data_IF_283978523867
#
_entry.id   IF_283978523867
#
_cell.length_a   1.000
_cell.length_b   1.000
_cell.length_c   1.000
_cell.angle_alpha   90.00
_cell.angle_beta   90.00
_cell.angle_gamma   90.00
#
_symmetry.space_group_name_H-M   'P 1'
#
loop_
_entity.id
_entity.type
_entity.pdbx_description
1 polymer ?
#
# COMPACT_ATOMS: atom_id res chain seq x y z
N UNK A 1 27.80 -20.45 -45.14
CA UNK A 1 27.62 -18.90 -44.09
C UNK A 1 26.16 -18.42 -44.10
N UNK A 2 25.55 -18.26 -44.83
CA UNK A 2 24.18 -17.79 -44.84
C UNK A 2 23.68 -18.46 -43.86
N UNK A 3 22.59 -19.40 -44.15
CA UNK A 3 22.29 -20.16 -43.19
C UNK A 3 22.94 -20.54 -41.52
N UNK A 4 24.21 -20.32 -41.53
CA UNK A 4 24.13 -20.85 -40.30
C UNK A 4 24.08 -18.62 -39.41
N UNK A 5 24.27 -17.69 -40.17
CA UNK A 5 23.38 -16.34 -39.63
C UNK A 5 22.07 -16.51 -39.42
N UNK A 6 21.25 -17.55 -39.95
CA UNK A 6 19.90 -17.28 -40.37
C UNK A 6 19.58 -17.97 -38.53
N UNK A 7 20.26 -19.03 -38.96
CA UNK A 7 20.19 -20.54 -37.36
C UNK A 7 20.31 -19.40 -35.81
N UNK A 8 21.50 -18.13 -35.82
CA UNK A 8 21.60 -17.65 -34.89
C UNK A 8 20.68 -16.59 -34.35
N UNK A 9 20.15 -15.80 -35.51
CA UNK A 9 18.87 -14.77 -35.09
C UNK A 9 17.60 -15.28 -35.02
N UNK A 10 17.40 -17.00 -35.45
CA UNK A 10 16.50 -17.31 -35.16
C UNK A 10 16.46 -17.71 -34.12
N UNK A 11 17.59 -18.14 -33.16
CA UNK A 11 17.45 -18.47 -31.83
C UNK A 11 17.42 -17.49 -30.47
N UNK A 12 18.36 -16.03 -31.55
CA UNK A 12 18.32 -14.74 -30.37
C UNK A 12 16.46 -14.00 -30.54
N UNK A 13 15.86 -14.10 -31.36
CA UNK A 13 14.52 -13.52 -31.67
C UNK A 13 13.28 -14.39 -30.53
N UNK A 14 13.42 -16.41 -30.55
CA UNK A 14 13.10 -17.00 -29.60
C UNK A 14 13.12 -16.86 -28.04
N UNK A 15 14.94 -16.79 -28.13
CA UNK A 15 14.85 -16.17 -26.77
C UNK A 15 14.33 -15.08 -26.06
N UNK A 16 14.65 -13.67 -26.92
CA UNK A 16 14.17 -12.17 -26.00
C UNK A 16 12.15 -12.52 -26.08
N UNK A 17 11.62 -13.19 -26.91
CA UNK A 17 10.51 -13.49 -26.43
C UNK A 17 9.52 -14.50 -24.91
N UNK A 18 10.32 -15.26 -24.99
CA UNK A 18 10.37 -15.85 -23.58
C UNK A 18 10.49 -14.92 -22.06
N UNK A 19 11.43 -14.18 -22.37
CA UNK A 19 12.10 -12.80 -20.75
C UNK A 19 11.37 -12.77 -20.66
N UNK A 20 10.13 -11.81 -21.29
CA UNK A 20 9.62 -10.30 -20.99
C UNK A 20 8.26 -10.93 -20.03
N UNK A 21 7.78 -11.45 -19.03
CA UNK A 21 7.16 -11.42 -18.45
C UNK A 21 7.23 -10.65 -17.72
N UNK A 22 7.25 -9.13 -17.93
CA UNK A 22 7.39 -7.82 -17.07
C UNK A 22 5.68 -7.42 -16.32
N UNK A 23 5.84 -8.34 -15.37
CA UNK A 23 4.65 -8.68 -14.39
C UNK A 23 4.53 -7.10 -13.81
N UNK A 24 4.20 -6.14 -14.45
CA UNK A 24 3.56 -5.51 -13.74
C UNK A 24 2.54 -5.33 -13.00
N UNK A 25 2.12 -5.13 -11.85
CA UNK A 25 1.09 -4.93 -11.03
C UNK A 25 -0.38 -4.64 -12.02
N UNK A 26 -1.17 -4.80 -12.60
CA UNK A 26 -2.24 -4.17 -13.66
C UNK A 26 -3.63 -3.71 -12.61
N UNK A 27 -3.21 -3.97 -11.50
CA UNK A 27 -4.20 -3.21 -10.07
C UNK A 27 -3.55 -2.96 -9.13
N UNK A 28 -3.04 -1.24 -8.78
CA UNK A 28 -2.92 -1.24 -7.21
C UNK A 28 -4.16 -0.63 -6.53
N UNK A 29 -4.68 -1.69 -5.96
CA UNK A 29 -6.05 -1.58 -5.23
C UNK A 29 -5.11 -0.39 -3.83
N UNK A 30 -5.03 0.86 -3.65
CA UNK A 30 -5.18 1.43 -2.63
C UNK A 30 -6.32 1.65 -1.86
N UNK A 31 -5.76 0.35 -0.88
CA UNK A 31 -6.83 0.32 0.22
C UNK A 31 -6.68 1.68 1.03
N UNK A 32 -7.58 2.61 0.99
CA UNK A 32 -7.86 3.83 1.62
C UNK A 32 -9.23 3.80 2.82
N UNK A 33 -9.55 4.63 3.76
CA UNK A 33 -10.36 4.36 4.56
C UNK A 33 -11.30 5.46 3.47
N UNK A 34 -12.54 4.75 3.63
CA UNK A 34 -13.92 5.38 2.93
C UNK A 34 -14.29 5.86 4.72
N UNK A 35 -14.52 5.21 5.54
CA UNK A 35 -15.29 5.36 6.73
C UNK A 35 -14.41 5.79 7.71
N UNK A 36 -14.74 6.56 9.11
CA UNK A 36 -13.91 6.64 10.08
C UNK A 36 -14.93 6.36 10.99
N UNK A 37 -14.23 5.36 12.21
CA UNK A 37 -14.68 5.28 13.68
C UNK A 37 -14.33 6.38 14.82
N UNK A 38 -14.99 6.96 15.46
CA UNK A 38 -14.73 7.56 16.69
C UNK A 38 -14.70 7.52 17.83
N UNK A 39 -15.16 6.17 18.18
CA UNK A 39 -14.69 5.41 18.92
C UNK A 39 -13.19 4.77 19.72
N UNK A 40 -12.98 5.09 21.00
CA UNK A 40 -11.48 4.53 21.52
C UNK A 40 -11.00 3.43 21.74
N UNK A 41 -10.27 3.12 21.71
CA UNK A 41 -9.52 1.57 21.69
C UNK A 41 -7.92 1.30 22.71
N UNK A 42 -8.43 0.65 23.30
CA UNK A 42 -7.14 0.21 24.89
C UNK A 42 -6.07 -0.96 23.88
N UNK A 43 -6.15 -1.27 22.84
CA UNK A 43 -5.50 -2.60 22.73
C UNK A 43 -3.67 -1.91 22.16
N UNK A 44 -2.82 -2.50 22.09
CA UNK A 44 -1.59 -2.22 21.44
C UNK A 44 -1.36 -1.76 20.02
N UNK A 45 -1.05 -0.55 19.66
CA UNK A 45 -0.65 0.07 18.31
C UNK A 45 0.59 -0.43 17.69
N UNK A 46 1.14 -0.39 16.64
CA UNK A 46 2.22 -0.80 15.96
C UNK A 46 2.51 0.80 15.61
N UNK A 47 1.71 1.35 14.97
CA UNK A 47 1.94 2.70 15.14
C UNK A 47 1.16 3.92 13.98
N UNK A 48 0.90 4.26 13.63
CA UNK A 48 0.05 5.22 12.88
C UNK A 48 0.00 6.40 11.70
N UNK A 49 -0.51 6.52 10.44
CA UNK A 49 -0.11 7.23 9.39
C UNK A 49 -1.46 8.02 9.06
N UNK A 50 -1.11 9.38 8.74
CA UNK A 50 -2.02 10.58 8.35
C UNK A 50 -2.69 10.30 6.66
N UNK A 51 -3.93 9.96 6.68
CA UNK A 51 -4.52 9.79 5.25
C UNK A 51 -5.49 11.20 5.08
N UNK A 52 -4.82 11.70 3.85
CA UNK A 52 -5.46 13.27 3.50
C UNK A 52 -6.67 12.59 2.70
N UNK A 53 -7.42 13.68 2.49
CA UNK A 53 -8.82 13.08 1.95
C UNK A 53 -8.54 13.31 0.37
N UNK A 54 -8.59 12.14 -0.23
CA UNK A 54 -8.36 12.53 -1.73
C UNK A 54 -9.72 11.40 -2.09
N UNK A 55 -10.99 11.71 -2.55
CA UNK A 55 -12.68 11.12 -3.24
C UNK A 55 -11.77 9.12 -3.96
N UNK A 56 -12.46 8.42 -2.88
CA UNK A 56 -13.37 7.98 -2.53
C UNK A 56 -12.94 8.04 -0.66
N UNK A 57 -11.70 8.24 -0.95
CA UNK A 57 -11.01 8.18 0.64
C UNK A 57 -11.28 9.77 1.44
N UNK A 58 -11.70 9.36 2.41
CA UNK A 58 -11.28 10.19 3.61
C UNK A 58 -10.59 11.06 4.56
N UNK A 59 -10.60 12.40 5.01
CA UNK A 59 -9.16 11.97 6.11
C UNK A 59 -9.49 11.53 6.78
N UNK A 60 -8.52 10.94 7.30
CA UNK A 60 -8.52 9.85 8.60
C UNK A 60 -7.04 10.05 8.93
N UNK A 61 -6.77 9.51 10.55
CA UNK A 61 -5.72 8.64 11.11
C UNK A 61 -5.90 7.07 10.81
N UNK A 62 -5.34 6.42 10.27
CA UNK A 62 -5.48 5.09 10.02
C UNK A 62 -3.70 4.76 11.56
N UNK A 63 -4.40 3.42 12.47
CA UNK A 63 -3.64 3.00 13.37
C UNK A 63 -3.76 1.91 12.79
N UNK A 64 -2.27 1.37 13.34
CA UNK A 64 -1.75 -0.01 13.03
C UNK A 64 -2.20 -0.64 14.05
N UNK A 65 -2.53 -2.07 13.94
CA UNK A 65 -2.58 -2.98 15.31
C UNK A 65 -1.66 -3.74 15.28
N UNK A 66 -0.55 -4.87 16.31
CA UNK A 66 0.14 -5.12 16.37
C UNK A 66 -0.14 -6.61 15.78
N UNK A 67 -1.92 -7.14 15.95
CA UNK A 67 -1.82 -8.61 15.35
C UNK A 67 -2.47 -8.42 14.35
N UNK A 68 -2.16 -7.44 13.20
CA UNK A 68 -2.27 -7.23 11.71
C UNK A 68 -3.71 -6.30 11.58
N UNK A 69 -4.03 -5.67 11.12
CA UNK A 69 -5.05 -4.78 10.61
C UNK A 69 -4.73 -3.48 10.60
N UNK A 70 -5.57 -2.53 10.32
CA UNK A 70 -5.71 -1.20 10.43
C UNK A 70 -7.24 -0.29 10.57
N UNK A 71 -6.90 0.63 11.42
CA UNK A 71 -8.22 0.77 11.56
C UNK A 71 -8.34 2.61 11.65
N UNK A 72 -9.17 2.56 10.55
CA UNK A 72 -9.17 4.30 9.97
C UNK A 72 -10.18 5.44 11.49
N UNK A 73 -9.38 6.14 12.17
CA UNK A 73 -10.12 6.99 12.89
C UNK A 73 -10.12 8.50 12.49
N UNK A 74 -11.94 8.84 12.89
CA UNK A 74 -11.30 10.48 12.69
C UNK A 74 -10.56 11.68 13.44
N UNK A 75 -10.02 12.35 12.82
CA UNK A 75 -8.83 13.36 13.55
C UNK A 75 -9.30 14.46 14.45
N UNK A 76 -11.17 14.58 14.34
CA UNK A 76 -11.18 15.62 15.10
C UNK A 76 -11.42 14.82 16.33
N UNK A 77 -11.67 13.44 16.68
CA UNK A 77 -11.38 12.72 18.15
C UNK A 77 -10.93 13.29 18.69
N UNK A 78 -11.20 13.70 20.43
CA UNK A 78 -10.95 14.28 21.32
C UNK A 78 -9.77 13.58 21.94
N UNK A 79 -9.88 12.12 21.72
CA UNK A 79 -8.58 11.06 22.39
C UNK A 79 -7.49 11.07 21.52
N UNK A 80 -7.74 10.80 20.21
CA UNK A 80 -6.68 10.82 18.67
C UNK A 80 -5.68 11.84 18.91
N UNK A 81 -6.15 13.23 19.34
CA UNK A 81 -5.20 14.65 19.44
C UNK A 81 -4.36 14.17 20.22
N UNK A 82 -4.64 13.72 21.96
CA UNK A 82 -4.01 12.87 22.84
C UNK A 82 -2.90 11.96 22.62
N UNK A 83 -3.05 11.02 22.11
CA UNK A 83 -2.50 10.11 21.35
C UNK A 83 -1.50 10.28 20.07
N UNK A 84 -1.65 10.78 19.32
CA UNK A 84 -0.87 11.42 18.36
C UNK A 84 0.18 12.73 18.83
N UNK A 85 -0.29 13.31 19.85
CA UNK A 85 0.04 14.53 20.46
C UNK A 85 1.40 13.56 21.70
N UNK A 86 1.29 12.52 21.83
CA UNK A 86 1.76 11.88 23.15
C UNK A 86 3.12 11.28 22.36
N UNK A 87 3.33 11.42 21.21
CA UNK A 87 5.01 10.18 20.80
C UNK A 87 4.86 9.03 20.71
N UNK A 88 4.07 8.35 19.89
CA UNK A 88 4.60 6.54 19.40
C UNK A 88 5.90 7.08 19.59
N UNK A 89 6.41 6.27 20.48
CA UNK A 89 8.19 6.09 19.95
C UNK A 89 8.75 5.68 18.46
N UNK A 90 9.72 6.69 18.27
CA UNK A 90 10.12 6.60 16.76
C UNK A 90 10.99 5.12 16.80
#
# INVERSE_FOLDING_TARGET
PHLIFVLSLWRITFFCSLRMAFRWPTKVTTTCCTHVSRSPFTFPLKGYRIQNALSPCVHAIVFYREKGGMICTDPKASWVSRKTRGTLPN
#
